data_IF_578092633766
#
_entry.id   IF_578092633766
#
_cell.length_a   1.000
_cell.length_b   1.000
_cell.length_c   1.000
_cell.angle_alpha   90.00
_cell.angle_beta   90.00
_cell.angle_gamma   90.00
#
_symmetry.space_group_name_H-M   'P 1'
#
loop_
_entity.id
_entity.type
_entity.pdbx_description
1 polymer ?
#
# COMPACT_ATOMS: atom_id res chain seq x y z
N UNK A 1 -12.93 -17.91 2.05
CA UNK A 1 -12.30 -16.17 2.58
C UNK A 1 -13.77 -15.10 2.78
N UNK A 2 -13.62 -14.27 3.88
CA UNK A 2 -13.99 -13.67 4.57
C UNK A 2 -15.58 -14.04 5.39
N UNK A 3 -16.61 -13.25 5.31
CA UNK A 3 -18.08 -13.48 5.52
C UNK A 3 -18.50 -13.53 4.12
N UNK A 4 -19.10 -15.35 3.89
CA UNK A 4 -19.65 -15.28 2.59
C UNK A 4 -21.20 -14.80 2.36
N UNK A 5 -21.90 -14.02 2.95
CA UNK A 5 -22.48 -13.02 2.93
C UNK A 5 -22.32 -11.75 3.45
N UNK A 6 -21.13 -11.35 3.51
CA UNK A 6 -20.75 -10.11 3.81
C UNK A 6 -20.85 -8.99 3.23
N UNK A 7 -20.94 -9.43 1.41
CA UNK A 7 -21.63 -8.15 0.98
C UNK A 7 -22.84 -7.58 0.83
N UNK A 8 -23.79 -8.54 1.29
CA UNK A 8 -25.09 -8.26 1.18
C UNK A 8 -25.79 -7.82 2.32
N UNK A 9 -25.06 -8.01 3.68
CA UNK A 9 -25.25 -7.30 5.03
C UNK A 9 -24.25 -6.07 5.34
N UNK A 10 -23.07 -5.83 5.01
CA UNK A 10 -22.47 -4.45 5.32
C UNK A 10 -22.37 -3.90 4.50
N UNK A 11 -22.91 -2.38 4.26
CA UNK A 11 -22.73 -1.30 2.85
C UNK A 11 -21.59 -1.28 3.14
N UNK A 12 -21.25 -0.37 1.72
CA UNK A 12 -19.47 0.09 1.51
C UNK A 12 -19.20 1.20 2.85
N UNK A 13 -18.14 1.26 3.62
CA UNK A 13 -17.76 2.58 3.94
C UNK A 13 -16.01 3.17 3.61
N UNK A 14 -16.69 4.46 2.65
CA UNK A 14 -15.80 5.28 2.94
C UNK A 14 -14.70 5.51 3.46
N UNK A 15 -13.59 5.98 3.64
CA UNK A 15 -12.81 6.96 4.41
C UNK A 15 -12.97 7.80 4.85
N UNK A 16 -13.01 8.17 5.91
CA UNK A 16 -13.58 9.65 6.45
C UNK A 16 -13.11 10.94 6.29
N UNK A 17 -13.39 11.76 6.19
CA UNK A 17 -12.53 13.01 6.10
C UNK A 17 -12.41 13.86 7.72
N UNK A 18 -11.01 15.13 7.96
CA UNK A 18 -11.49 15.75 8.62
C UNK A 18 -12.01 17.29 8.80
N UNK A 19 -13.18 17.71 9.20
CA UNK A 19 -13.87 18.95 8.95
C UNK A 19 -13.42 19.80 7.87
N UNK A 20 -14.29 20.14 7.03
CA UNK A 20 -13.16 21.71 5.75
C UNK A 20 -12.60 22.40 6.61
N UNK A 21 -13.75 23.17 7.89
CA UNK A 21 -13.20 24.12 8.77
C UNK A 21 -11.59 24.04 9.40
N UNK A 22 -11.19 22.73 9.35
CA UNK A 22 -10.36 22.20 9.86
C UNK A 22 -8.96 21.71 8.96
N UNK A 23 -8.98 21.18 7.86
CA UNK A 23 -7.96 20.82 6.94
C UNK A 23 -7.95 21.85 6.05
N UNK A 24 -8.35 22.78 5.75
CA UNK A 24 -7.89 23.97 5.10
C UNK A 24 -7.34 25.28 5.88
N UNK A 25 -6.43 24.54 6.97
CA UNK A 25 -5.60 25.63 8.16
C UNK A 25 -4.04 25.25 7.60
N UNK A 26 -4.32 23.80 7.17
CA UNK A 26 -2.90 23.19 7.33
C UNK A 26 -2.82 22.42 6.28
N UNK A 27 -1.47 21.78 5.62
CA UNK A 27 -1.51 20.93 4.49
C UNK A 27 -1.10 19.51 4.85
N UNK A 28 -1.58 18.88 6.31
CA UNK A 28 -1.59 17.70 7.03
C UNK A 28 -2.33 16.77 6.28
N UNK A 29 -2.02 15.48 5.87
CA UNK A 29 -3.08 14.26 5.89
C UNK A 29 -4.53 14.49 6.52
N UNK A 30 -5.50 14.50 5.88
CA UNK A 30 -6.95 14.74 6.55
C UNK A 30 -7.70 13.68 6.25
N UNK A 31 -7.01 12.66 5.52
CA UNK A 31 -8.35 11.32 5.20
C UNK A 31 -7.95 10.44 6.54
N UNK A 32 -9.03 9.93 7.06
CA UNK A 32 -8.82 8.82 8.18
C UNK A 32 -8.82 7.57 7.89
N UNK A 33 -8.40 6.36 7.45
CA UNK A 33 -7.98 5.63 7.52
C UNK A 33 -9.01 4.96 8.56
N UNK A 34 -9.54 3.74 8.11
CA UNK A 34 -10.33 2.24 8.56
C UNK A 34 -9.62 1.99 10.06
N UNK A 35 -10.21 2.18 10.81
CA UNK A 35 -9.96 1.61 12.23
C UNK A 35 -10.05 -0.15 12.02
N UNK A 36 -9.41 -0.97 13.04
CA UNK A 36 -9.33 -2.49 13.41
C UNK A 36 -10.58 -3.06 12.51
N UNK A 37 -11.56 -2.16 13.25
CA UNK A 37 -12.98 -2.82 13.33
C UNK A 37 -13.87 -2.57 11.58
N UNK A 38 -13.77 -1.52 11.52
CA UNK A 38 -14.47 -1.06 10.32
C UNK A 38 -13.54 -2.23 9.27
N UNK A 39 -12.00 -1.86 9.00
CA UNK A 39 -11.49 -2.78 7.92
C UNK A 39 -11.94 -4.02 7.99
N UNK A 40 -12.15 -4.87 9.02
CA UNK A 40 -12.24 -5.88 9.75
C UNK A 40 -13.64 -6.07 8.82
N UNK A 41 -14.59 -5.34 8.92
CA UNK A 41 -16.04 -5.38 8.38
C UNK A 41 -16.32 -5.31 6.73
N UNK A 42 -15.28 -4.05 6.53
CA UNK A 42 -15.33 -3.75 4.47
C UNK A 42 -14.35 -5.15 4.30
N UNK A 43 -13.54 -5.20 4.59
CA UNK A 43 -12.97 -6.60 4.15
C UNK A 43 -13.74 -8.03 3.30
N UNK A 44 -15.11 -8.16 4.98
CA UNK A 44 -16.08 -9.33 5.06
C UNK A 44 -17.05 -9.40 3.56
N UNK A 45 -16.32 -8.00 2.68
CA UNK A 45 -17.35 -7.85 1.58
C UNK A 45 -16.82 -8.62 0.67
N UNK A 46 -15.61 -8.84 0.41
CA UNK A 46 -15.03 -10.20 -0.19
C UNK A 46 -15.86 -10.93 -0.73
N UNK A 47 -16.21 -11.11 -1.86
CA UNK A 47 -17.00 -12.52 -2.47
C UNK A 47 -16.16 -13.66 -2.85
N UNK A 48 -14.90 -13.36 -2.37
CA UNK A 48 -14.23 -15.01 -2.69
C UNK A 48 -14.33 -15.56 -4.25
N UNK A 49 -14.35 -14.36 -4.95
CA UNK A 49 -14.23 -14.82 -6.44
C UNK A 49 -13.42 -15.98 -7.08
N UNK A 50 -14.32 -17.09 -7.61
CA UNK A 50 -13.00 -18.17 -8.25
C UNK A 50 -12.64 -17.36 -8.87
N UNK A 51 -12.81 -16.13 -9.52
CA UNK A 51 -11.97 -15.74 -10.98
C UNK A 51 -11.55 -14.16 -9.85
N UNK A 52 -10.50 -13.68 -9.27
CA UNK A 52 -10.71 -12.75 -8.73
C UNK A 52 -9.95 -11.81 -9.78
N UNK A 53 -10.44 -10.94 -10.30
CA UNK A 53 -10.70 -9.59 -11.83
C UNK A 53 -10.15 -8.14 -11.06
N UNK A 54 -10.24 -8.16 -9.93
CA UNK A 54 -9.63 -6.94 -9.03
C UNK A 54 -8.06 -7.49 -8.73
N UNK A 55 -7.49 -8.47 -8.95
CA UNK A 55 -5.75 -8.87 -8.82
C UNK A 55 -5.15 -8.12 -10.41
N UNK A 56 -6.12 -9.21 -11.50
CA UNK A 56 -5.70 -8.21 -12.85
C UNK A 56 -6.21 -7.08 -12.92
N UNK A 57 -7.46 -6.13 -12.48
CA UNK A 57 -6.99 -4.64 -12.20
C UNK A 57 -5.96 -3.85 -11.41
N UNK A 58 -5.44 -4.87 -10.35
CA UNK A 58 -4.45 -3.84 -10.06
C UNK A 58 -3.10 -3.97 -10.98
N UNK A 59 -2.22 -2.89 -11.61
CA UNK A 59 -1.11 -3.07 -11.83
C UNK A 59 -0.14 -4.32 -11.33
N UNK A 60 0.02 -4.34 -10.09
CA UNK A 60 1.17 -4.77 -9.17
C UNK A 60 1.04 -6.53 -9.04
N UNK A 61 -0.29 -6.46 -9.59
CA UNK A 61 -1.43 -7.72 -9.54
C UNK A 61 -1.43 -8.54 -7.70
N UNK A 62 -1.36 -7.07 -6.98
CA UNK A 62 -1.66 -7.77 -5.61
C UNK A 62 -2.53 -8.85 -4.99
N UNK A 63 -2.63 -10.01 -4.70
CA UNK A 63 -3.59 -10.66 -3.82
C UNK A 63 -4.18 -10.78 -2.99
N UNK A 64 -5.33 -9.54 -3.53
CA UNK A 64 -6.41 -9.14 -2.80
C UNK A 64 -7.24 -9.46 -1.94
N UNK A 65 -7.65 -11.25 -2.61
CA UNK A 65 -8.85 -11.88 -1.47
C UNK A 65 -7.62 -12.27 -0.35
N UNK A 66 -6.80 -12.50 -0.68
CA UNK A 66 -5.72 -12.95 0.41
C UNK A 66 -5.53 -12.44 1.78
N UNK A 67 -5.22 -11.08 1.39
CA UNK A 67 -5.22 -9.58 2.32
C UNK A 67 -6.05 -9.55 2.95
N UNK A 68 -7.43 -9.92 1.94
CA UNK A 68 -8.94 -9.01 2.80
C UNK A 68 -9.40 -10.25 3.95
N UNK A 69 -9.31 -11.73 3.44
CA UNK A 69 -8.94 -12.60 4.56
C UNK A 69 -8.66 -12.47 5.47
N UNK A 70 -7.46 -12.40 5.57
CA UNK A 70 -6.27 -12.51 6.72
C UNK A 70 -6.35 -11.02 7.47
N UNK A 71 -6.83 -9.64 6.87
CA UNK A 71 -7.61 -8.86 7.69
C UNK A 71 -8.99 -9.20 8.34
N UNK A 72 -10.03 -9.64 7.85
CA UNK A 72 -11.23 -10.29 8.32
C UNK A 72 -10.84 -11.04 9.23
N UNK A 73 -10.14 -12.25 9.30
CA UNK A 73 -9.87 -13.20 10.89
C UNK A 73 -8.85 -12.31 11.28
N UNK A 74 -8.23 -10.75 11.48
CA UNK A 74 -7.77 -9.75 12.37
C UNK A 74 -6.17 -10.80 12.10
N UNK A 75 -5.57 -11.21 11.32
CA UNK A 75 -3.91 -11.89 11.17
C UNK A 75 -3.70 -10.71 10.63
N UNK A 76 -3.55 -9.71 10.95
CA UNK A 76 -2.95 -8.34 10.25
C UNK A 76 -1.01 -8.33 9.55
N UNK A 77 -0.66 -9.23 10.47
CA UNK A 77 0.86 -9.03 10.11
C UNK A 77 1.11 -10.06 8.78
N UNK A 78 0.23 -11.38 8.75
CA UNK A 78 0.27 -11.97 7.30
C UNK A 78 -0.55 -11.50 6.29
N UNK A 79 -1.50 -9.82 6.81
CA UNK A 79 -2.21 -9.28 5.68
C UNK A 79 -1.02 -8.46 5.06
N UNK A 80 -0.19 -8.03 5.97
CA UNK A 80 1.01 -7.36 5.49
C UNK A 80 1.81 -7.96 4.82
N UNK A 81 2.30 -9.15 5.35
CA UNK A 81 3.53 -9.89 4.36
C UNK A 81 2.99 -10.28 2.84
N UNK A 82 1.82 -10.75 2.75
CA UNK A 82 1.62 -10.91 1.45
C UNK A 82 1.06 -10.16 0.83
N UNK A 83 0.41 -8.51 1.01
CA UNK A 83 0.27 -7.22 0.39
C UNK A 83 2.10 -6.75 0.00
N UNK A 84 3.10 -6.90 0.80
CA UNK A 84 4.11 -6.46 0.66
C UNK A 84 5.32 -7.42 -0.70
N UNK A 85 4.14 -8.78 -0.74
CA UNK A 85 4.98 -9.75 -1.46
C UNK A 85 5.13 -9.17 -2.98
N UNK A 86 3.72 -8.44 -3.36
CA UNK A 86 3.59 -7.97 -4.54
C UNK A 86 3.76 -6.50 -4.84
N UNK A 87 3.55 -5.70 -3.71
CA UNK A 87 3.62 -4.40 -3.84
C UNK A 87 5.29 -3.76 -2.87
N UNK A 88 6.04 -2.67 -3.13
CA UNK A 88 7.33 -2.55 -2.89
C UNK A 88 6.14 -1.63 -1.80
N UNK A 89 5.27 -0.41 -1.93
CA UNK A 89 4.98 0.69 -1.50
C UNK A 89 3.33 1.26 -1.03
N UNK A 90 3.16 0.02 -0.28
CA UNK A 90 1.36 -0.07 -0.18
C UNK A 90 1.12 1.26 0.74
N UNK A 91 2.07 1.64 1.38
CA UNK A 91 1.85 3.09 2.12
C UNK A 91 1.48 4.41 1.23
N UNK A 92 2.20 4.44 0.12
CA UNK A 92 2.00 5.01 -0.97
C UNK A 92 0.86 4.67 -1.82
N UNK A 93 0.83 3.66 -2.20
CA UNK A 93 -0.51 3.19 -3.12
C UNK A 93 -2.09 3.29 -2.18
N UNK A 94 -1.65 2.76 -1.04
CA UNK A 94 -3.24 3.26 -0.25
C UNK A 94 -3.49 4.64 -0.17
N UNK A 95 -2.86 5.35 -0.18
CA UNK A 95 -3.31 6.56 -0.20
C UNK A 95 -3.91 7.10 -1.69
N UNK A 96 -2.85 6.76 -2.61
CA UNK A 96 -2.92 7.85 -3.79
C UNK A 96 -3.16 6.85 -4.88
N UNK A 97 -3.44 6.20 -5.12
CA UNK A 97 -4.31 5.19 -5.95
C UNK A 97 -5.26 5.40 -6.70
N UNK A 98 -5.75 5.53 -7.84
CA UNK A 98 -7.06 5.48 -8.38
C UNK A 98 -7.78 4.58 -7.94
N UNK A 99 -7.35 3.49 -7.42
CA UNK A 99 -8.21 2.06 -7.25
C UNK A 99 -8.40 1.20 -8.55
N UNK A 100 -7.80 1.08 -9.43
CA UNK A 100 -8.26 0.39 -10.59
C UNK A 100 -8.86 -1.75 -10.13
N UNK A 101 -8.32 -1.48 -9.25
CA UNK A 101 -8.91 -2.82 -8.52
C UNK A 101 -10.01 -3.10 -8.13
N UNK A 102 -10.79 -1.46 -7.99
CA UNK A 102 -12.16 -1.28 -7.16
C UNK A 102 -12.97 -1.47 -7.98
N UNK A 103 -12.58 -0.84 -9.90
CA UNK A 103 -13.13 -0.82 -10.56
C UNK A 103 -13.60 -1.80 -11.74
N UNK A 104 -12.30 -2.91 -11.28
CA UNK A 104 -12.43 -4.30 -11.78
C UNK A 104 -12.86 -5.32 -10.84
N UNK A 105 -14.04 -4.82 -9.56
CA UNK A 105 -14.47 -5.51 -8.33
C UNK A 105 -15.47 -6.47 -9.14
N UNK A 106 -15.55 -7.56 -8.70
CA UNK A 106 -16.89 -8.24 -9.79
C UNK A 106 -17.92 -8.02 -8.62
N UNK A 107 -18.05 -7.39 -7.68
CA UNK A 107 -18.96 -6.78 -6.76
C UNK A 107 -19.61 -5.85 -7.46
N UNK A 108 -19.12 -4.89 -7.74
CA UNK A 108 -18.99 -3.28 -8.58
C UNK A 108 -19.65 -2.96 -9.82
N UNK A 109 -20.12 -4.72 -10.60
CA UNK A 109 -21.05 -5.08 -11.12
C UNK A 109 -22.62 -4.29 -11.13
N UNK A 110 -23.09 -4.58 -9.66
CA UNK A 110 -24.15 -4.49 -9.08
C UNK A 110 -24.49 -3.68 -7.71
N UNK A 111 -23.53 -3.88 -7.24
CA UNK A 111 -23.29 -3.12 -5.43
C UNK A 111 -21.97 -2.30 -6.27
N UNK A 112 -21.32 -1.46 -4.25
CA UNK A 112 -20.47 -0.90 -4.77
C UNK A 112 -19.35 -1.80 -4.29
N UNK A 113 -18.11 -1.73 -5.07
CA UNK A 113 -17.19 -2.04 -4.39
C UNK A 113 -16.46 -2.16 -3.60
N UNK A 114 -15.69 -3.80 -3.13
CA UNK A 114 -14.86 -3.85 -1.96
C UNK A 114 -13.99 -2.47 -1.59
N UNK A 115 -14.04 -1.73 -0.65
CA UNK A 115 -12.99 -1.22 -0.36
C UNK A 115 -11.65 -1.17 -0.72
N UNK A 116 -11.08 -2.08 -1.67
CA UNK A 116 -9.67 -2.49 -1.95
C UNK A 116 -8.43 -1.43 -1.00
N UNK A 117 -8.80 -0.17 -1.62
CA UNK A 117 -7.40 0.92 -1.18
C UNK A 117 -7.75 0.93 0.18
N UNK A 118 -8.90 1.02 0.99
CA UNK A 118 -8.66 1.44 1.86
C UNK A 118 -8.71 0.76 2.91
N UNK A 119 -8.73 -0.74 2.70
CA UNK A 119 -8.35 -1.79 3.14
C UNK A 119 -6.44 -2.03 3.15
N UNK A 120 -5.90 -1.87 1.78
CA UNK A 120 -4.71 -1.54 1.21
C UNK A 120 -3.75 -0.26 2.26
N UNK A 121 -4.48 0.76 3.12
CA UNK A 121 -3.85 1.87 3.51
C UNK A 121 -4.16 1.39 5.26
N UNK A 122 -4.69 0.67 5.74
CA UNK A 122 -4.79 0.05 7.12
C UNK A 122 -4.28 -1.04 7.55
N UNK A 123 -3.96 -1.64 6.19
CA UNK A 123 -2.70 -2.86 6.55
C UNK A 123 -1.46 -2.09 6.55
N UNK A 124 -1.24 -1.28 5.50
CA UNK A 124 0.12 -0.69 5.79
C UNK A 124 0.88 0.22 6.88
N UNK A 125 -0.38 1.37 7.28
CA UNK A 125 -0.38 1.63 8.30
C UNK A 125 -0.36 1.00 9.50
N UNK A 126 -1.39 -0.01 9.93
CA UNK A 126 -1.03 -0.88 10.22
C UNK A 126 0.85 -1.32 10.68
N UNK A 127 1.20 -2.21 9.81
CA UNK A 127 2.34 -2.41 9.60
C UNK A 127 3.36 -1.78 10.06
N UNK A 128 3.66 -0.70 10.10
CA UNK A 128 4.22 0.27 10.35
C UNK A 128 4.70 0.63 11.70
N UNK A 129 3.05 0.99 12.46
CA UNK A 129 3.07 0.89 13.44
C UNK A 129 2.89 -0.28 14.50
N UNK A 130 3.02 -1.14 13.93
CA UNK A 130 3.92 -2.50 14.75
C UNK A 130 5.20 -2.89 14.08
N UNK A 131 6.03 -2.08 13.79
CA UNK A 131 7.08 -2.37 13.36
C UNK A 131 7.21 -3.87 12.43
N UNK A 132 6.68 -3.78 11.36
CA UNK A 132 6.85 -5.34 10.42
C UNK A 132 7.70 -4.77 9.39
N UNK A 133 7.37 -4.04 8.66
CA UNK A 133 8.47 -3.38 7.88
C UNK A 133 10.31 -3.30 7.85
N UNK A 134 10.14 -4.11 8.20
CA UNK A 134 11.96 -4.33 8.53
C UNK A 134 12.77 -4.52 7.24
N UNK A 135 14.03 -3.70 7.80
CA UNK A 135 15.15 -4.09 6.46
C UNK A 135 15.42 -5.60 6.10
N UNK A 136 15.15 -5.73 4.44
CA UNK A 136 15.22 -6.95 4.63
C UNK A 136 16.69 -6.91 3.67
N UNK A 137 17.94 -7.55 4.61
CA UNK A 137 19.25 -7.41 3.91
C UNK A 137 19.45 -8.68 3.18
N UNK A 138 20.20 -8.77 1.81
CA UNK A 138 20.34 -9.83 1.31
C UNK A 138 20.74 -11.00 1.98
N UNK A 139 20.95 -12.38 1.53
CA UNK A 139 21.62 -13.21 2.82
C UNK A 139 23.34 -13.36 2.15
N UNK A 140 23.27 -13.43 0.93
CA UNK A 140 24.80 -13.77 0.13
C UNK A 140 24.63 -12.02 -0.72
N UNK A 141 26.01 -11.46 -0.91
CA UNK A 141 26.03 -10.57 -1.88
C UNK A 141 26.55 -11.41 -3.19
N UNK A 142 26.01 -10.66 -4.29
CA UNK A 142 26.81 -11.07 -5.79
C UNK A 142 27.84 -10.73 -6.28
N UNK A 143 28.51 -9.33 -5.16
CA UNK A 143 29.59 -9.05 -6.11
C UNK A 143 29.41 -7.77 -7.28
N UNK A 144 27.96 -7.84 -7.50
CA UNK A 144 27.82 -6.78 -9.12
C UNK A 144 27.20 -5.61 -8.38
N UNK A 145 27.61 -4.42 -9.15
CA UNK A 145 27.29 -3.70 -8.65
C UNK A 145 26.68 -2.90 -9.99
N UNK A 146 25.42 -2.62 -9.20
CA UNK A 146 24.01 -1.48 -10.48
C UNK A 146 23.80 -0.11 -9.94
N UNK A 147 23.56 0.94 -11.25
CA UNK A 147 23.44 1.98 -11.35
C UNK A 147 21.80 1.99 -11.41
N UNK A 148 21.30 3.02 -10.27
CA UNK A 148 19.58 3.34 -10.72
C UNK A 148 19.44 4.58 -10.82
N UNK A 149 19.24 5.48 -12.09
CA UNK A 149 19.03 7.03 -12.46
C UNK A 149 18.16 7.16 -12.23
N UNK A 150 17.39 8.20 -11.39
CA UNK A 150 16.19 8.62 -10.70
C UNK A 150 15.65 8.22 -9.23
N UNK A 151 15.21 8.76 -8.73
CA UNK A 151 14.70 8.33 -7.27
C UNK A 151 13.43 7.72 -6.75
N UNK A 152 12.34 8.46 -8.21
CA UNK A 152 11.15 7.74 -7.90
C UNK A 152 10.73 6.28 -8.08
N UNK A 153 9.15 6.29 -7.69
CA UNK A 153 8.83 5.18 -7.18
C UNK A 153 9.45 3.83 -8.00
N UNK A 154 9.30 4.14 -9.60
CA UNK A 154 9.65 2.96 -10.23
C UNK A 154 11.61 2.82 -10.04
N UNK A 155 12.45 3.98 -9.60
CA UNK A 155 13.59 3.56 -8.76
C UNK A 155 14.29 2.65 -7.70
N UNK A 156 13.09 3.68 -7.49
CA UNK A 156 13.48 3.25 -5.39
C UNK A 156 13.02 1.52 -5.69
N UNK A 157 11.70 1.22 -6.34
CA UNK A 157 11.00 -0.22 -6.17
C UNK A 157 12.36 -1.25 -6.99
N UNK A 158 12.82 -0.60 -8.11
CA UNK A 158 14.06 -1.34 -8.83
C UNK A 158 15.04 -1.75 -7.70
N UNK A 159 15.46 -0.11 -6.92
CA UNK A 159 16.45 -0.75 -6.04
C UNK A 159 16.50 -1.16 -4.82
N UNK A 160 15.26 -1.45 -4.23
CA UNK A 160 14.91 -2.31 -3.15
C UNK A 160 15.25 -3.90 -3.70
N UNK A 161 14.51 -4.03 -4.72
CA UNK A 161 14.69 -5.91 -5.47
C UNK A 161 15.29 -6.27 -5.90
N UNK A 162 16.64 -4.92 -6.49
CA UNK A 162 17.91 -5.14 -6.64
C UNK A 162 18.69 -5.63 -5.34
N UNK A 163 18.94 -4.62 -4.61
CA UNK A 163 19.52 -4.98 -3.11
C UNK A 163 18.72 -6.08 -2.42
N UNK A 164 17.99 -6.21 -2.23
CA UNK A 164 17.29 -7.77 -1.86
C UNK A 164 17.84 -9.20 -2.36
N UNK A 165 18.22 -8.97 -3.49
CA UNK A 165 19.21 -10.04 -3.85
C UNK A 165 20.47 -10.37 -4.03
N UNK A 166 21.12 -8.86 -3.47
CA UNK A 166 21.91 -8.53 -2.93
C UNK A 166 23.60 -8.32 -3.93
N UNK A 167 22.80 -7.63 -4.68
CA UNK A 167 23.95 -6.88 -5.54
C UNK A 167 23.66 -5.31 -4.70
N UNK A 168 25.16 -4.62 -5.21
CA UNK A 168 25.04 -3.25 -4.87
C UNK A 168 24.75 -2.30 -5.50
N UNK A 169 23.79 -1.55 -4.56
CA UNK A 169 23.17 -0.80 -5.51
C UNK A 169 23.18 0.90 -5.46
N UNK A 170 23.70 1.92 -6.48
CA UNK A 170 23.51 2.93 -6.24
C UNK A 170 22.26 3.65 -6.79
N UNK A 171 21.52 4.54 -6.17
CA UNK A 171 21.00 5.43 -6.62
C UNK A 171 21.09 7.17 -6.84
N UNK A 172 21.34 7.41 -8.27
CA UNK A 172 21.44 8.54 -8.80
C UNK A 172 20.31 9.63 -8.54
N UNK A 173 20.26 10.09 -7.91
CA UNK A 173 19.01 11.19 -7.96
C UNK A 173 19.57 13.04 -8.76
N UNK A 174 18.89 13.88 -9.18
CA UNK A 174 19.18 15.37 -9.29
C UNK A 174 18.96 16.02 -8.41
N UNK A 175 17.35 16.11 -7.87
CA UNK A 175 17.36 16.68 -7.04
C UNK A 175 17.47 16.53 -5.42
N UNK A 176 17.45 17.65 -4.67
CA UNK A 176 18.16 17.52 -2.91
C UNK A 176 17.69 17.04 -2.24
N UNK A 177 16.67 15.70 -2.71
CA UNK A 177 15.66 14.71 -1.86
C UNK A 177 15.16 13.74 -2.83
N UNK A 178 15.30 12.62 -2.06
CA UNK A 178 14.73 11.14 -2.40
C UNK A 178 13.22 11.31 -2.82
N UNK A 179 12.28 10.73 -4.03
CA UNK A 179 11.06 10.45 -3.83
C UNK A 179 10.46 10.89 -5.68
N UNK A 180 11.21 11.67 -5.88
CA UNK A 180 10.82 12.07 -7.39
C UNK A 180 9.18 12.97 -7.12
N UNK A 181 8.34 12.93 -8.29
CA UNK A 181 7.02 13.17 -8.44
C UNK A 181 6.11 12.73 -6.64
N UNK A 182 6.46 11.53 -5.97
CA UNK A 182 5.53 11.65 -5.14
C UNK A 182 6.32 12.62 -3.62
N UNK A 183 7.48 13.41 -3.50
CA UNK A 183 8.18 14.32 -2.93
C UNK A 183 8.10 15.93 -3.70
N UNK A 184 7.90 15.86 -5.07
CA UNK A 184 7.73 17.18 -5.12
C UNK A 184 6.31 17.43 -6.17
N UNK A 185 5.94 16.47 -6.28
CA UNK A 185 4.51 16.41 -6.93
C UNK A 185 3.22 16.37 -6.62
N UNK A 186 2.79 15.74 -5.61
CA UNK A 186 2.13 15.30 -5.01
C UNK A 186 2.04 15.95 -3.55
N UNK A 187 0.84 16.69 -3.38
CA UNK A 187 0.76 17.54 -1.93
C UNK A 187 0.81 16.52 -0.59
N UNK A 188 0.97 17.35 0.47
CA UNK A 188 1.21 16.51 1.42
C UNK A 188 -0.36 15.82 1.76
N UNK A 189 -0.79 16.71 1.68
CA UNK A 189 -2.38 16.32 2.49
C UNK A 189 -3.11 15.47 1.59
N UNK A 190 -2.62 15.03 0.60
CA UNK A 190 -2.58 13.63 -0.21
C UNK A 190 -1.67 12.62 0.44
N UNK A 191 -0.14 12.67 0.59
CA UNK A 191 0.94 12.05 1.08
C UNK A 191 2.21 12.81 1.64
N UNK A 192 1.78 12.90 2.75
CA UNK A 192 2.92 13.11 3.99
C UNK A 192 4.41 12.54 3.09
N UNK A 193 4.97 13.66 3.53
CA UNK A 193 6.51 13.01 3.22
C UNK A 193 7.13 12.19 4.28
N UNK A 194 6.66 12.33 5.66
CA UNK A 194 7.25 11.37 6.58
C UNK A 194 7.19 9.76 5.93
N UNK A 195 6.08 9.78 4.92
CA UNK A 195 5.94 7.79 4.69
C UNK A 195 7.00 8.10 3.38
N UNK A 196 7.83 9.04 2.66
CA UNK A 196 8.35 8.87 1.80
C UNK A 196 9.93 8.84 3.00
N UNK A 197 10.30 9.59 3.47
CA UNK A 197 11.27 9.67 4.69
C UNK A 197 11.57 8.34 5.69
N UNK A 198 10.87 7.86 5.91
CA UNK A 198 10.50 6.45 6.72
C UNK A 198 10.51 5.06 6.10
N UNK A 199 10.63 5.15 4.78
CA UNK A 199 10.60 4.32 3.37
C UNK A 199 11.98 3.93 2.95
N UNK A 200 12.39 5.59 3.30
CA UNK A 200 13.58 5.80 2.75
C UNK A 200 14.95 5.20 3.47
N UNK A 201 14.71 5.58 4.84
CA UNK A 201 15.30 4.95 6.02
C UNK A 201 15.44 3.36 6.10
N UNK A 202 14.31 2.92 5.64
CA UNK A 202 14.15 1.34 6.10
C UNK A 202 15.29 0.99 4.88
N UNK A 203 14.94 1.25 3.69
CA UNK A 203 15.49 0.93 2.31
C UNK A 203 17.31 0.94 2.62
N UNK A 204 17.74 2.29 3.00
CA UNK A 204 19.03 2.73 3.45
C UNK A 204 19.71 1.76 4.49
N UNK A 205 18.67 1.15 4.66
CA UNK A 205 19.32 0.69 5.93
C UNK A 205 19.09 -1.60 5.14
N UNK A 206 18.74 -1.62 4.33
CA UNK A 206 18.59 -3.09 3.66
C UNK A 206 19.65 -2.66 2.80
N UNK A 207 20.80 -2.00 2.21
CA UNK A 207 22.05 -2.07 1.77
C UNK A 207 21.80 -0.90 0.60
#
# INVERSE_FOLDING_TARGET
MGKITGFMEYPRLEEGYRPVSERVKEYREFVLALDDGQAKIQSARCMDCGTPFCNNGCPVNNIIPDFNDLVFQGDWKNAAAVLHSTNNFPEFTGRICPAPCEAACTLNVNDDAVGIKSIEHAISDKAWANDWVKPQKAKHRTGKSVAVVGSGPAGLAAAQQLARVGHDVTVFEKNDRIGGLLRYGIPDFKLEKSHIDRRVAQMQAEG
#
